data_IF_235483636281
#
_entry.id   IF_235483636281
#
_cell.length_a   1.000
_cell.length_b   1.000
_cell.length_c   1.000
_cell.angle_alpha   90.00
_cell.angle_beta   90.00
_cell.angle_gamma   90.00
#
_symmetry.space_group_name_H-M   'P 1'
#
loop_
_entity.id
_entity.type
_entity.pdbx_description
1 polymer ?
#
# COMPACT_ATOMS: atom_id res chain seq x y z
N UNK A 1 18.68 -45.06 -0.56
CA UNK A 1 18.39 -44.23 -1.54
C UNK A 1 17.07 -44.58 -1.63
N UNK A 2 15.69 -43.37 -1.51
CA UNK A 2 14.67 -43.99 -1.82
C UNK A 2 13.99 -42.93 -2.84
N UNK A 3 13.79 -42.82 -4.09
CA UNK A 3 13.51 -41.61 -5.06
C UNK A 3 11.85 -40.93 -4.24
N UNK A 4 11.40 -41.56 -3.61
CA UNK A 4 9.87 -41.02 -3.10
C UNK A 4 10.16 -39.41 -2.14
N UNK A 5 11.50 -39.15 -1.83
CA UNK A 5 12.12 -37.54 -1.21
C UNK A 5 12.64 -36.72 -1.87
N UNK A 6 12.11 -36.74 -3.58
CA UNK A 6 12.08 -35.75 -3.98
C UNK A 6 11.15 -35.26 -4.69
N UNK A 7 10.05 -35.75 -4.47
CA UNK A 7 8.42 -35.47 -4.70
C UNK A 7 7.99 -34.11 -3.42
N UNK A 8 8.13 -34.19 -2.71
CA UNK A 8 7.39 -33.22 -1.82
C UNK A 8 8.44 -32.10 -1.42
N UNK A 9 8.99 -31.42 -2.67
CA UNK A 9 9.77 -30.35 -2.79
C UNK A 9 9.26 -29.37 -3.26
N UNK A 10 8.11 -29.81 -4.44
CA UNK A 10 7.15 -29.01 -5.60
C UNK A 10 6.12 -28.35 -4.63
N UNK A 11 5.61 -28.67 -4.03
CA UNK A 11 4.37 -27.89 -3.58
C UNK A 11 3.92 -26.61 -2.41
N UNK A 12 5.59 -26.26 -2.40
CA UNK A 12 5.89 -25.13 -1.69
C UNK A 12 5.92 -23.79 -2.03
N UNK A 13 6.47 -23.96 -3.92
CA UNK A 13 6.99 -23.15 -4.98
C UNK A 13 6.07 -22.57 -5.05
N UNK A 14 4.49 -23.03 -5.78
CA UNK A 14 3.36 -22.25 -6.31
C UNK A 14 3.01 -20.93 -5.87
N UNK A 15 3.18 -20.35 -4.14
CA UNK A 15 2.30 -19.77 -3.61
C UNK A 15 2.93 -17.93 -3.68
N UNK A 16 4.40 -18.03 -4.24
CA UNK A 16 5.49 -17.06 -3.56
C UNK A 16 5.87 -15.79 -4.52
N UNK A 17 6.02 -16.37 -6.09
CA UNK A 17 6.86 -15.52 -6.80
C UNK A 17 6.28 -14.21 -7.11
N UNK A 18 5.05 -13.91 -7.61
CA UNK A 18 4.37 -13.02 -7.36
C UNK A 18 3.92 -12.14 -6.02
N UNK A 19 3.94 -12.76 -5.36
CA UNK A 19 3.93 -12.06 -3.72
C UNK A 19 5.61 -11.38 -3.47
N UNK A 20 6.20 -12.22 -3.56
CA UNK A 20 7.87 -11.69 -3.47
C UNK A 20 8.21 -10.91 -3.96
N UNK A 21 8.01 -10.31 -5.55
CA UNK A 21 8.00 -9.46 -6.73
C UNK A 21 7.31 -8.22 -6.55
N UNK A 22 6.00 -8.51 -5.61
CA UNK A 22 5.38 -7.27 -5.74
C UNK A 22 5.63 -6.72 -4.05
N UNK A 23 5.93 -7.66 -3.11
CA UNK A 23 6.36 -6.50 -1.88
C UNK A 23 8.19 -6.64 -2.29
N UNK A 24 9.05 -7.27 -3.14
CA UNK A 24 10.52 -6.29 -3.23
C UNK A 24 9.73 -4.82 -3.86
N UNK A 25 9.25 -4.69 -4.92
CA UNK A 25 9.14 -3.41 -5.19
C UNK A 25 8.49 -2.31 -4.71
N UNK A 26 7.43 -2.73 -3.11
CA UNK A 26 6.84 -2.01 -2.57
C UNK A 26 8.42 -1.26 -1.04
N UNK A 27 8.96 -3.01 -1.53
CA UNK A 27 10.00 -2.46 0.00
C UNK A 27 11.32 -1.21 -0.94
N UNK A 28 11.65 -1.26 -2.21
CA UNK A 28 12.01 -0.73 -2.86
C UNK A 28 11.84 0.70 -2.80
N UNK A 29 10.44 0.75 -3.40
CA UNK A 29 10.00 2.21 -3.31
C UNK A 29 9.60 2.62 -1.89
N UNK A 30 9.50 2.12 -0.94
CA UNK A 30 9.47 2.26 0.51
C UNK A 30 11.21 2.91 1.01
N UNK A 31 11.98 2.00 0.64
CA UNK A 31 13.39 2.54 1.25
C UNK A 31 14.05 3.99 0.56
N UNK A 32 13.54 4.12 -0.38
CA UNK A 32 13.36 5.27 -1.64
C UNK A 32 13.20 6.25 -0.76
N UNK A 33 11.67 6.33 -0.73
CA UNK A 33 10.68 7.31 0.04
C UNK A 33 11.36 7.81 1.54
N UNK A 34 11.54 6.94 2.43
CA UNK A 34 11.99 6.57 3.52
C UNK A 34 13.37 7.59 3.57
N UNK A 35 14.30 7.52 2.61
CA UNK A 35 15.36 8.61 2.01
C UNK A 35 15.56 9.55 2.27
N UNK A 36 14.22 10.07 1.61
CA UNK A 36 14.37 11.21 1.32
C UNK A 36 13.27 11.92 2.26
N UNK A 37 12.17 11.25 2.79
CA UNK A 37 11.22 11.66 3.87
C UNK A 37 11.36 10.67 5.20
N UNK A 38 12.83 11.02 6.09
CA UNK A 38 12.64 9.90 6.82
C UNK A 38 11.78 10.06 8.05
N UNK A 39 11.09 8.99 9.02
CA UNK A 39 10.77 9.35 10.22
C UNK A 39 11.14 9.08 11.24
N UNK A 40 11.02 9.77 12.40
CA UNK A 40 11.32 9.49 13.58
C UNK A 40 11.05 8.36 14.51
N UNK A 41 12.06 7.29 15.27
CA UNK A 41 11.57 6.12 15.99
C UNK A 41 10.44 6.13 16.35
N UNK A 42 9.46 7.15 17.11
CA UNK A 42 7.91 6.77 17.48
C UNK A 42 7.06 6.64 16.71
N UNK A 43 7.48 7.74 15.23
CA UNK A 43 6.82 7.27 14.56
C UNK A 43 6.66 6.46 13.49
N UNK A 44 7.82 5.92 13.46
CA UNK A 44 8.08 4.03 13.31
C UNK A 44 7.48 3.42 13.81
N UNK A 45 7.48 3.38 14.87
CA UNK A 45 6.62 2.62 15.85
C UNK A 45 5.14 2.78 15.36
N UNK A 46 4.22 3.78 15.56
CA UNK A 46 2.94 3.68 15.29
C UNK A 46 2.61 3.57 13.77
N UNK A 47 3.20 3.53 12.86
CA UNK A 47 3.51 3.03 10.95
C UNK A 47 3.45 1.65 11.60
N UNK A 48 4.07 1.14 12.13
CA UNK A 48 4.05 -1.04 12.49
C UNK A 48 3.16 -1.10 13.39
N UNK A 49 2.45 -0.35 14.08
CA UNK A 49 1.32 -1.04 15.36
C UNK A 49 0.26 -0.22 14.77
N UNK A 50 0.20 -0.13 13.27
CA UNK A 50 -1.26 0.74 12.67
C UNK A 50 -2.15 1.43 13.74
N UNK A 51 -1.49 1.76 14.51
CA UNK A 51 -2.39 2.61 15.29
C UNK A 51 -2.68 3.97 14.80
N UNK A 52 -2.20 4.77 14.44
CA UNK A 52 -2.00 5.94 14.04
C UNK A 52 -1.51 6.10 12.57
N UNK A 53 -2.55 7.19 11.87
CA UNK A 53 -1.40 7.44 10.71
C UNK A 53 -0.84 8.99 10.84
N UNK A 54 0.63 8.83 10.89
CA UNK A 54 1.32 10.16 11.76
C UNK A 54 1.15 11.00 10.33
N UNK A 55 1.09 12.20 11.03
CA UNK A 55 0.72 13.67 10.47
C UNK A 55 1.80 14.56 10.60
N UNK A 56 3.25 14.34 11.03
CA UNK A 56 4.41 14.86 10.47
C UNK A 56 4.43 15.18 8.67
N UNK A 57 5.17 16.86 8.60
CA UNK A 57 5.31 17.06 6.85
C UNK A 57 5.84 15.34 6.41
N UNK A 58 7.08 15.26 7.27
CA UNK A 58 7.83 14.05 6.60
C UNK A 58 6.94 12.51 6.25
N UNK A 59 5.79 12.50 7.10
CA UNK A 59 5.36 11.47 6.80
C UNK A 59 3.92 11.17 5.84
N UNK A 60 3.67 12.25 5.93
CA UNK A 60 2.92 12.94 4.53
C UNK A 60 3.39 12.63 3.02
N UNK A 61 4.67 13.30 3.38
CA UNK A 61 5.25 13.33 2.23
C UNK A 61 6.37 11.47 1.72
N UNK A 62 6.51 11.51 2.76
CA UNK A 62 6.45 9.66 2.45
C UNK A 62 5.55 8.76 2.01
N UNK A 63 4.09 9.40 2.52
CA UNK A 63 2.81 8.86 1.72
C UNK A 63 2.50 8.59 0.24
N UNK A 64 2.59 10.75 -0.08
CA UNK A 64 3.00 11.03 -1.38
C UNK A 64 3.92 10.18 -2.19
N UNK A 65 5.03 10.15 -2.10
CA UNK A 65 6.31 9.72 -2.55
C UNK A 65 5.89 7.93 -2.74
N UNK A 66 5.33 7.18 -2.18
CA UNK A 66 4.62 5.67 -2.17
C UNK A 66 3.79 5.74 -3.31
N UNK A 67 3.11 6.82 -3.06
CA UNK A 67 1.82 6.83 -4.62
C UNK A 67 2.16 7.24 -5.92
N UNK A 68 3.20 7.89 -5.71
CA UNK A 68 4.13 8.22 -7.25
C UNK A 68 5.11 7.15 -6.90
N UNK A 69 5.54 6.45 -6.64
CA UNK A 69 6.16 5.03 -6.93
C UNK A 69 5.48 4.43 -7.28
N UNK A 70 4.27 3.91 -7.42
CA UNK A 70 2.96 3.56 -7.92
C UNK A 70 2.48 3.83 -8.84
N UNK A 71 2.65 4.60 -9.16
CA UNK A 71 2.04 5.83 -10.24
C UNK A 71 0.59 6.01 -10.12
N UNK A 72 0.24 5.83 -8.89
CA UNK A 72 -0.84 6.04 -8.58
C UNK A 72 -0.79 8.26 -8.12
N UNK A 73 -0.29 8.39 -7.52
CA UNK A 73 -0.07 10.22 -7.58
C UNK A 73 0.73 10.38 -9.14
N UNK A 74 0.53 11.70 -9.95
CA UNK A 74 0.93 12.11 -10.73
C UNK A 74 0.70 13.27 -11.63
N UNK A 75 1.91 14.53 -11.41
CA UNK A 75 1.82 15.60 -12.13
C UNK A 75 0.09 16.32 -11.38
N UNK A 76 0.01 16.39 -10.08
CA UNK A 76 -1.06 16.58 -9.27
C UNK A 76 -2.42 15.42 -9.00
N UNK A 77 -2.43 14.89 -9.72
CA UNK A 77 -3.63 13.66 -9.75
C UNK A 77 -3.21 12.56 -9.31
N UNK A 78 -4.28 12.48 -8.77
CA UNK A 78 -4.77 10.83 -8.31
C UNK A 78 -5.38 10.17 -9.48
N UNK A 79 -4.29 8.62 -9.73
CA UNK A 79 -4.92 8.02 -10.91
C UNK A 79 -5.81 6.72 -10.69
N UNK A 80 -7.17 6.81 -10.35
CA UNK A 80 -8.02 6.13 -9.45
C UNK A 80 -7.80 4.47 -10.25
N UNK A 81 -7.25 4.62 -11.33
CA UNK A 81 -7.50 3.23 -12.45
C UNK A 81 -5.86 2.67 -11.80
N UNK A 82 -5.30 3.32 -11.96
CA UNK A 82 -3.47 2.59 -11.24
C UNK A 82 -3.54 2.03 -9.86
N UNK A 83 -4.88 3.10 -9.26
CA UNK A 83 -4.90 2.71 -7.31
C UNK A 83 -5.56 1.29 -7.81
N UNK A 84 -6.59 1.22 -8.70
CA UNK A 84 -7.57 -0.52 -8.54
C UNK A 84 -6.92 -1.74 -8.92
N UNK A 85 -5.45 -0.91 -10.24
CA UNK A 85 -4.69 -1.97 -10.32
C UNK A 85 -4.29 -2.29 -9.68
N UNK A 86 -3.74 -1.59 -8.43
CA UNK A 86 -2.23 -1.85 -7.61
C UNK A 86 -2.98 -2.75 -6.09
N UNK A 87 -4.16 -2.87 -6.22
CA UNK A 87 -5.18 -3.46 -5.24
C UNK A 87 -5.37 -4.88 -5.77
N UNK A 88 -5.43 -5.14 -7.17
CA UNK A 88 -5.35 -5.97 -7.25
C UNK A 88 -4.19 -6.87 -7.19
N UNK A 89 -3.03 -6.34 -7.84
CA UNK A 89 -1.72 -6.80 -7.29
C UNK A 89 -1.25 -7.62 -6.50
N UNK A 90 -1.71 -6.67 -5.27
CA UNK A 90 -1.83 -7.03 -4.10
C UNK A 90 -2.25 -8.07 -3.22
N UNK A 91 -3.43 -7.95 -3.49
CA UNK A 91 -4.73 -9.22 -3.11
C UNK A 91 -4.76 -10.26 -4.28
N UNK A 92 -3.54 -10.45 -5.58
CA UNK A 92 -4.35 -11.35 -6.35
C UNK A 92 -4.69 -12.79 -6.11
N UNK A 93 -4.46 -12.98 -4.76
CA UNK A 93 -4.62 -14.56 -4.05
C UNK A 93 -5.92 -14.39 -3.35
N UNK A 94 -6.26 -13.07 -3.18
CA UNK A 94 -7.63 -12.84 -2.20
C UNK A 94 -8.52 -11.62 -2.81
N UNK A 95 -9.26 -12.61 -3.50
CA UNK A 95 -10.08 -11.63 -4.55
C UNK A 95 -10.99 -10.65 -3.48
N UNK A 96 -11.72 -10.90 -2.13
CA UNK A 96 -13.08 -10.03 -1.18
C UNK A 96 -12.01 -9.82 -0.62
N UNK A 97 -10.49 -9.39 -0.49
CA UNK A 97 -9.80 -8.09 0.24
C UNK A 97 -9.46 -7.15 -0.98
N UNK A 98 -8.79 -7.62 -2.22
CA UNK A 98 -9.15 -7.03 -3.46
C UNK A 98 -10.37 -6.29 -3.41
N UNK A 99 -11.35 -6.66 -3.53
CA UNK A 99 -12.93 -6.04 -3.82
C UNK A 99 -13.11 -5.03 -2.68
N UNK A 100 -13.13 -5.20 -1.29
CA UNK A 100 -12.89 -3.92 -0.44
C UNK A 100 -11.71 -3.08 -0.37
N UNK A 101 -10.37 -3.61 -0.95
CA UNK A 101 -9.55 -2.66 -1.05
C UNK A 101 -10.16 -1.98 -2.08
N UNK A 102 -10.73 -2.16 -3.09
CA UNK A 102 -11.48 -1.27 -4.54
C UNK A 102 -12.71 -0.47 -3.94
N UNK A 103 -13.33 -1.07 -3.10
CA UNK A 103 -14.38 -0.07 -2.48
C UNK A 103 -13.93 0.95 -1.73
N UNK A 104 -13.01 0.54 -0.68
CA UNK A 104 -12.17 2.20 -0.35
C UNK A 104 -11.66 3.22 -1.04
N UNK A 105 -10.76 2.39 -1.82
CA UNK A 105 -10.17 3.37 -3.29
C UNK A 105 -11.26 4.55 -3.70
N UNK A 106 -11.98 3.58 -4.17
CA UNK A 106 -13.45 4.36 -4.64
C UNK A 106 -14.06 5.60 -3.94
N UNK A 107 -14.38 5.11 -2.37
CA UNK A 107 -15.04 5.85 -1.63
C UNK A 107 -14.12 6.99 -0.93
N UNK A 108 -12.44 6.67 -0.91
CA UNK A 108 -12.32 7.64 -0.78
C UNK A 108 -11.66 8.81 -1.94
N UNK A 109 -11.59 8.53 -2.96
CA UNK A 109 -11.47 9.22 -4.07
C UNK A 109 -12.56 10.03 -4.77
N UNK A 110 -14.21 9.49 -4.04
CA UNK A 110 -15.30 10.10 -3.94
C UNK A 110 -14.83 11.44 -2.79
N UNK A 111 -14.77 10.85 -1.71
CA UNK A 111 -14.65 12.05 -0.67
C UNK A 111 -13.54 12.79 -0.58
N UNK A 112 -12.49 12.52 -0.98
CA UNK A 112 -11.17 13.65 -0.64
C UNK A 112 -10.74 13.94 -2.14
N UNK A 113 -11.60 13.60 -3.36
CA UNK A 113 -11.34 14.11 -4.52
C UNK A 113 -9.99 13.32 -5.35
N UNK A 114 -9.62 13.84 -6.74
CA UNK A 114 -8.28 13.24 -7.43
C UNK A 114 -7.57 14.57 -7.76
N UNK A 115 -7.98 15.62 -7.45
CA UNK A 115 -6.87 16.84 -7.55
C UNK A 115 -6.00 17.00 -6.42
N UNK A 116 -4.33 16.72 -6.51
CA UNK A 116 -3.45 16.49 -5.63
C UNK A 116 -2.63 18.33 -6.14
N UNK A 117 -2.91 19.06 -6.84
CA UNK A 117 -1.74 20.31 -7.34
C UNK A 117 -1.56 20.97 -6.44
N UNK A 118 -2.84 21.35 -5.35
CA UNK A 118 -2.13 22.23 -4.07
C UNK A 118 -1.31 21.91 -3.11
N UNK A 119 -1.16 20.46 -2.93
CA UNK A 119 -0.22 19.87 -2.31
C UNK A 119 -0.49 18.44 -2.12
N UNK A 120 0.34 17.71 -2.40
CA UNK A 120 0.41 16.17 -2.87
C UNK A 120 0.86 15.57 -1.36
N UNK A 121 1.21 16.46 -0.60
CA UNK A 121 1.48 15.61 0.50
C UNK A 121 0.30 15.45 1.33
N UNK A 122 -0.09 16.76 1.70
CA UNK A 122 -1.46 16.44 2.11
C UNK A 122 -2.42 15.96 1.83
N UNK A 123 -2.60 16.27 0.18
CA UNK A 123 -3.55 15.04 -0.88
C UNK A 123 -3.25 13.26 0.29
N UNK A 124 -1.93 13.20 0.10
CA UNK A 124 -1.59 11.90 0.55
C UNK A 124 -2.10 11.42 2.27
N UNK A 125 -2.24 12.76 3.10
CA UNK A 125 -2.58 12.71 4.16
C UNK A 125 -3.91 12.17 4.11
N UNK A 126 -5.09 13.05 3.36
CA UNK A 126 -6.07 12.81 3.34
C UNK A 126 -6.72 11.43 3.06
N UNK A 127 -5.78 11.14 1.55
CA UNK A 127 -6.18 9.58 1.56
C UNK A 127 -6.18 8.32 2.71
N UNK A 128 -5.02 8.65 3.22
CA UNK A 128 -4.96 7.80 4.12
C UNK A 128 -5.54 7.35 5.24
N UNK A 129 -5.94 9.04 5.86
CA UNK A 129 -6.82 9.15 6.71
C UNK A 129 -8.19 8.30 6.06
N UNK A 130 -8.32 8.48 5.22
CA UNK A 130 -9.68 7.82 4.18
C UNK A 130 -9.70 6.76 4.09
N UNK A 131 -8.52 6.01 3.98
CA UNK A 131 -8.15 4.68 3.62
C UNK A 131 -8.19 4.22 4.74
N UNK A 132 -7.50 4.51 5.96
CA UNK A 132 -7.69 4.27 7.96
C UNK A 132 -9.06 4.03 8.18
N UNK A 133 -9.85 4.64 7.65
CA UNK A 133 -11.10 4.52 8.16
C UNK A 133 -12.19 4.00 8.01
N UNK A 134 -12.09 3.47 6.45
CA UNK A 134 -12.59 2.74 5.29
C UNK A 134 -12.20 0.96 5.99
N UNK A 135 -11.05 1.15 6.05
CA UNK A 135 -10.49 0.06 6.43
C UNK A 135 -10.84 -0.91 7.59
N UNK A 136 -10.97 0.41 8.51
CA UNK A 136 -11.92 -0.44 9.89
C UNK A 136 -13.31 -0.83 9.52
N UNK A 137 -14.16 0.13 8.70
CA UNK A 137 -15.70 -0.28 8.82
C UNK A 137 -15.96 -1.33 7.94
N UNK A 138 -14.64 -2.18 7.00
CA UNK A 138 -14.45 -2.90 5.89
C UNK A 138 -14.18 -4.23 6.78
N UNK A 139 -13.49 -4.33 7.72
CA UNK A 139 -12.57 -5.25 8.29
C UNK A 139 -11.88 -5.97 7.55
N UNK A 140 -10.89 -4.40 6.68
CA UNK A 140 -9.99 -4.90 5.94
C UNK A 140 -8.24 -4.36 6.91
N UNK A 141 -7.38 -5.82 6.71
CA UNK A 141 -6.10 -5.24 7.49
C UNK A 141 -5.26 -5.01 6.88
N UNK A 142 -4.35 -3.88 6.81
CA UNK A 142 -3.72 -3.54 5.88
C UNK A 142 -2.40 -5.00 6.25
N UNK A 143 -1.35 -5.15 4.73
CA UNK A 143 -0.49 -6.47 4.41
C UNK A 143 0.12 -5.91 5.70
N UNK A 144 0.63 -7.11 5.87
CA UNK A 144 2.14 -7.38 6.65
C UNK A 144 2.98 -7.23 5.72
N UNK A 145 3.98 -5.48 5.96
CA UNK A 145 5.69 -5.54 5.13
C UNK A 145 6.40 -5.96 5.36
#
# INVERSE_FOLDING_TARGET
>A
MNPLILILLVVFAAATRGEEQANALVAKAFNKCFGEFPLGDDEMKEVKDKSTVPSSHNAKCLMACMLKEGRILRGGKYELENAILMADVLNKNDHAAADKAKQLIETCAAQVGTDASADECEFAYKMALCASDEAKKLGVRPPDF
#
